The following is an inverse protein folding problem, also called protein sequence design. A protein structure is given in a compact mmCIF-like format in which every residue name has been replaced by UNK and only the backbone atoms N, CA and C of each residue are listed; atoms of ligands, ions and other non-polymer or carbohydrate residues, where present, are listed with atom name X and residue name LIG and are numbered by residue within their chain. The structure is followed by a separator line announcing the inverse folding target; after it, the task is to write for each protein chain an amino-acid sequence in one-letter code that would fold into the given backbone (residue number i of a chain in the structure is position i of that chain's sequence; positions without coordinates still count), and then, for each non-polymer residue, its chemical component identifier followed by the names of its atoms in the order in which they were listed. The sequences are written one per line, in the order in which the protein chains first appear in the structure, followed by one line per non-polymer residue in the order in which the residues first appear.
data_IF_419462670246
#
_entry.id   IF_419462670246
#
_cell.length_a   1.000
_cell.length_b   1.000
_cell.length_c   1.000
_cell.angle_alpha   90.00
_cell.angle_beta   90.00
_cell.angle_gamma   90.00
#
_symmetry.space_group_name_H-M   'P 1'
#
loop_
_entity.id
_entity.type
_entity.pdbx_description
1 polymer ?
#
# COMPACT_ATOMS: atom_id res chain seq x y z
N UNK A 1 -4.39 27.42 -10.89
CA UNK A 1 -5.62 26.07 -10.29
C UNK A 1 -4.84 25.62 -8.93
N UNK A 2 -5.59 25.38 -7.99
CA UNK A 2 -5.39 25.00 -6.72
C UNK A 2 -6.36 23.96 -6.31
N UNK A 3 -5.92 22.73 -5.98
CA UNK A 3 -6.59 21.41 -5.21
C UNK A 3 -6.26 21.32 -3.47
N UNK A 4 -7.17 21.44 -2.67
CA UNK A 4 -6.83 20.69 -1.20
C UNK A 4 -7.38 19.04 -1.12
N UNK A 5 -6.75 18.67 -0.76
CA UNK A 5 -6.68 16.76 -0.22
C UNK A 5 -6.42 17.06 1.41
N UNK A 6 -8.03 15.85 1.33
CA UNK A 6 -8.21 15.61 2.97
C UNK A 6 -7.45 14.03 3.00
N UNK A 7 -7.02 14.05 4.03
CA UNK A 7 -6.59 12.74 4.61
C UNK A 7 -7.02 12.51 6.07
N UNK A 8 -7.89 11.58 6.62
CA UNK A 8 -7.64 11.16 7.61
C UNK A 8 -6.34 10.68 8.57
N UNK A 9 -5.90 11.47 9.87
CA UNK A 9 -5.11 10.18 11.03
C UNK A 9 -5.44 9.68 12.02
N UNK A 10 -4.52 9.15 12.63
CA UNK A 10 -4.57 8.63 13.83
C UNK A 10 -3.06 8.88 14.30
N UNK A 11 -3.38 9.39 15.70
CA UNK A 11 -1.59 9.62 16.54
C UNK A 11 -1.71 8.25 17.45
N UNK A 12 -0.93 8.18 18.16
CA UNK A 12 -1.15 6.91 19.24
C UNK A 12 0.28 7.50 19.65
N UNK A 13 -0.06 7.61 21.14
CA UNK A 13 1.26 8.05 21.98
C UNK A 13 1.07 9.14 22.11
N UNK A 14 0.29 10.36 21.59
CA UNK A 14 0.44 12.06 21.54
C UNK A 14 -0.46 12.62 21.00
N UNK A 15 -0.72 14.24 21.27
CA UNK A 15 -1.83 14.44 20.95
C UNK A 15 -1.51 15.90 20.13
N UNK A 16 -1.94 16.51 19.33
CA UNK A 16 -1.92 17.70 19.03
C UNK A 16 -2.85 18.86 19.73
N UNK A 17 -2.56 19.72 20.12
CA UNK A 17 -3.14 20.70 21.32
C UNK A 17 -4.21 22.04 20.93
N UNK A 18 -3.93 21.82 19.04
CA UNK A 18 -4.99 23.29 18.28
C UNK A 18 -4.42 22.95 17.16
N UNK A 19 -4.87 23.39 16.01
CA UNK A 19 -4.19 23.37 14.53
C UNK A 19 -3.18 23.80 14.00
N UNK A 20 -2.66 23.16 13.82
CA UNK A 20 -1.05 23.69 13.09
C UNK A 20 -1.31 23.95 11.38
N UNK A 21 -0.37 24.88 11.23
CA UNK A 21 -0.24 25.21 9.73
C UNK A 21 1.13 24.93 8.62
N UNK A 22 1.37 25.00 7.93
CA UNK A 22 2.77 24.91 7.39
C UNK A 22 3.24 25.15 6.32
N UNK A 23 3.99 26.03 5.72
CA UNK A 23 4.49 25.91 3.88
C UNK A 23 5.14 25.48 3.67
N UNK A 24 5.86 24.29 2.62
CA UNK A 24 6.86 24.01 2.21
C UNK A 24 6.99 24.21 0.64
N UNK A 25 8.34 24.55 0.28
CA UNK A 25 8.84 24.39 -1.14
C UNK A 25 10.16 24.12 -1.47
N UNK A 26 10.29 24.14 -2.36
CA UNK A 26 11.49 23.35 -2.77
C UNK A 26 11.93 23.97 -3.76
N UNK A 27 13.51 24.80 -4.07
CA UNK A 27 13.88 24.98 -4.70
C UNK A 27 14.92 24.30 -5.72
N UNK A 28 14.73 23.37 -5.29
CA UNK A 28 15.72 22.06 -5.62
C UNK A 28 14.65 20.97 -6.16
N UNK A 29 15.03 20.30 -7.36
CA UNK A 29 13.69 19.21 -7.76
C UNK A 29 13.87 18.06 -6.60
N UNK A 30 12.67 17.90 -6.69
CA UNK A 30 12.45 16.68 -5.37
C UNK A 30 12.21 15.41 -6.08
N UNK A 31 12.90 14.70 -5.88
CA UNK A 31 12.85 13.21 -6.36
C UNK A 31 11.51 12.57 -5.59
N UNK A 32 10.57 11.90 -6.52
CA UNK A 32 9.61 10.74 -5.98
C UNK A 32 9.25 10.11 -6.43
N UNK A 33 9.73 8.71 -6.28
CA UNK A 33 9.61 7.52 -6.70
C UNK A 33 10.19 7.50 -8.25
N UNK A 34 9.74 7.42 -9.52
CA UNK A 34 10.07 7.65 -10.70
C UNK A 34 10.71 8.68 -11.35
N UNK A 35 9.84 9.46 -10.64
CA UNK A 35 10.21 11.09 -11.44
C UNK A 35 10.76 12.14 -10.36
N UNK A 36 10.65 13.65 -10.77
CA UNK A 36 11.27 14.56 -10.47
C UNK A 36 10.74 15.78 -10.53
N UNK A 37 10.05 16.46 -9.31
CA UNK A 37 9.67 17.58 -9.29
C UNK A 37 10.26 18.87 -9.39
N UNK A 38 10.56 19.52 -10.45
CA UNK A 38 11.46 20.86 -10.68
C UNK A 38 11.33 21.69 -9.44
N UNK A 39 10.34 22.02 -9.30
CA UNK A 39 9.70 22.77 -7.54
C UNK A 39 8.32 22.25 -7.39
N UNK A 40 8.95 22.37 -6.19
CA UNK A 40 7.38 21.89 -5.26
C UNK A 40 6.95 23.32 -4.19
N UNK A 41 5.77 23.78 -4.48
CA UNK A 41 5.05 24.00 -3.57
C UNK A 41 3.77 24.07 -3.06
N UNK A 42 3.72 24.01 -1.50
CA UNK A 42 2.49 22.89 -1.11
C UNK A 42 2.10 24.14 0.12
N UNK A 43 0.71 23.96 0.63
CA UNK A 43 0.58 23.78 2.32
C UNK A 43 0.15 23.00 2.79
N UNK A 44 0.25 22.83 4.09
CA UNK A 44 -0.39 21.63 4.85
C UNK A 44 -1.07 22.24 5.98
N UNK A 45 -1.93 21.66 6.73
CA UNK A 45 -2.76 21.84 7.60
C UNK A 45 -3.27 20.88 8.05
N UNK A 46 -2.93 20.35 10.19
CA UNK A 46 -3.34 19.74 10.71
C UNK A 46 -4.35 20.02 11.27
N UNK A 47 -5.68 19.25 11.47
CA UNK A 47 -6.98 19.39 12.03
C UNK A 47 -6.96 18.72 13.28
N UNK A 48 -6.86 18.63 14.60
CA UNK A 48 -7.47 17.62 15.49
C UNK A 48 -9.09 17.18 15.32
N UNK A 49 -9.92 16.82 15.64
CA UNK A 49 -11.09 16.24 15.47
C UNK A 49 -11.33 16.72 17.13
N UNK A 50 -12.45 17.62 17.40
CA UNK A 50 -12.58 17.69 19.06
C UNK A 50 -13.83 16.45 19.05
N UNK A 51 -13.88 16.24 20.18
CA UNK A 51 -15.37 15.34 20.53
C UNK A 51 -15.07 14.08 19.83
N UNK A 52 -14.21 13.24 19.42
CA UNK A 52 -14.44 12.59 18.78
C UNK A 52 -14.10 11.18 19.17
N UNK A 53 -14.76 10.15 19.54
CA UNK A 53 -14.53 8.49 20.04
C UNK A 53 -13.32 8.02 19.93
N UNK A 54 -12.40 7.52 19.95
CA UNK A 54 -11.18 7.24 19.25
C UNK A 54 -10.91 6.02 19.50
N UNK A 55 -10.50 4.87 18.70
CA UNK A 55 -10.34 3.52 18.96
C UNK A 55 -9.67 3.41 20.21
N UNK A 56 -9.67 1.89 20.42
CA UNK A 56 -8.49 1.43 21.26
C UNK A 56 -7.26 1.98 20.96
N UNK A 57 -6.46 2.45 22.11
CA UNK A 57 -4.91 2.69 21.58
C UNK A 57 -4.73 3.86 20.69
N UNK A 58 -5.77 4.59 20.35
CA UNK A 58 -5.54 5.94 19.40
C UNK A 58 -5.52 6.90 20.88
N UNK A 59 -5.13 8.22 20.64
CA UNK A 59 -4.98 9.20 21.66
C UNK A 59 -5.93 10.12 20.76
N UNK A 60 -5.72 10.35 19.50
CA UNK A 60 -6.52 11.29 18.89
C UNK A 60 -6.45 11.15 17.49
N UNK A 61 -7.58 11.57 17.05
CA UNK A 61 -8.19 11.40 15.19
C UNK A 61 -8.00 13.06 14.75
N UNK A 62 -8.16 13.01 13.40
CA UNK A 62 -8.16 14.39 12.52
C UNK A 62 -8.01 14.17 11.19
N UNK A 63 -7.68 15.22 10.99
CA UNK A 63 -7.40 15.45 9.14
C UNK A 63 -5.98 16.30 9.05
N UNK A 64 -5.64 15.67 8.17
CA UNK A 64 -4.38 16.32 7.10
C UNK A 64 -5.32 17.07 6.10
N UNK A 65 -4.82 18.10 6.05
CA UNK A 65 -5.14 19.32 4.13
C UNK A 65 -3.61 19.27 3.76
N UNK A 66 -4.03 19.47 2.77
CA UNK A 66 -2.27 19.56 1.36
C UNK A 66 -2.99 20.01 0.82
N UNK A 67 -2.67 21.63 0.52
CA UNK A 67 -3.04 22.10 -0.71
C UNK A 67 -1.80 22.47 -1.99
N UNK A 68 -2.04 22.56 -2.82
CA UNK A 68 -1.32 22.50 -3.85
C UNK A 68 -1.35 22.96 -5.51
N UNK A 69 -0.58 23.75 -6.02
CA UNK A 69 -1.37 24.62 -7.30
C UNK A 69 -1.32 23.73 -8.43
N UNK A 70 -1.27 22.27 -8.37
CA UNK A 70 -1.77 21.49 -9.82
C UNK A 70 -3.19 21.54 -9.92
N UNK A 71 -3.58 20.80 -10.67
CA UNK A 71 -4.57 20.08 -11.24
C UNK A 71 -4.21 18.81 -10.51
N UNK A 72 -5.95 18.11 -10.75
CA UNK A 72 -6.28 16.69 -10.15
C UNK A 72 -5.29 15.87 -9.84
N UNK A 73 -4.88 15.31 -11.57
CA UNK A 73 -4.15 14.04 -11.82
C UNK A 73 -2.87 14.83 -11.42
N UNK A 74 -2.05 15.40 -11.20
CA UNK A 74 -1.01 15.86 -11.31
C UNK A 74 -0.83 16.06 -9.57
N UNK A 75 -1.39 16.64 -8.95
CA UNK A 75 -1.58 16.80 -7.77
C UNK A 75 -1.57 15.24 -7.19
N UNK A 76 -1.99 14.29 -7.26
CA UNK A 76 -2.60 13.39 -6.35
C UNK A 76 -1.57 12.93 -5.99
N UNK A 77 -0.98 12.07 -6.86
CA UNK A 77 0.85 11.75 -6.40
C UNK A 77 1.62 12.62 -5.86
N UNK A 78 1.47 13.54 -5.72
CA UNK A 78 2.02 14.70 -4.93
C UNK A 78 1.62 14.94 -3.27
N UNK A 79 0.37 14.71 -3.56
CA UNK A 79 -0.27 15.08 -2.35
C UNK A 79 -0.26 13.79 -1.24
N UNK A 80 -0.17 12.48 -1.84
CA UNK A 80 0.21 10.95 -0.62
C UNK A 80 1.05 11.25 -0.31
N UNK A 81 2.29 11.56 -1.54
CA UNK A 81 3.89 11.77 -0.79
C UNK A 81 4.24 12.51 0.52
N UNK A 82 3.09 14.16 -0.05
CA UNK A 82 3.50 14.47 1.01
C UNK A 82 3.06 14.31 2.46
N UNK A 83 1.49 13.73 2.31
CA UNK A 83 1.28 12.96 3.86
C UNK A 83 1.88 11.65 3.71
N UNK A 84 2.33 11.01 3.31
CA UNK A 84 3.44 9.77 4.25
C UNK A 84 4.83 10.48 4.84
N UNK A 85 5.20 11.46 3.51
CA UNK A 85 6.28 12.35 4.37
C UNK A 85 6.08 12.62 5.35
N UNK A 86 5.30 13.61 5.39
CA UNK A 86 4.44 14.52 7.26
C UNK A 86 4.46 12.98 7.89
N UNK A 87 3.38 12.13 8.04
CA UNK A 87 3.55 11.23 8.73
C UNK A 87 4.94 10.45 9.00
N UNK A 88 5.87 10.15 8.20
CA UNK A 88 6.91 9.54 8.94
C UNK A 88 7.80 10.74 9.73
N UNK A 89 7.66 11.77 9.52
CA UNK A 89 8.38 12.69 10.15
C UNK A 89 7.85 12.92 11.78
N UNK A 90 6.74 13.12 11.93
CA UNK A 90 5.84 13.35 12.90
C UNK A 90 5.98 12.14 14.04
N UNK A 91 5.92 10.93 13.25
CA UNK A 91 6.19 9.45 14.14
C UNK A 91 7.41 9.72 14.65
N UNK A 92 8.39 10.13 13.46
CA UNK A 92 9.82 10.15 14.31
C UNK A 92 10.13 10.96 15.36
N UNK A 93 9.50 11.88 15.60
CA UNK A 93 9.19 13.04 16.58
C UNK A 93 8.83 13.12 17.94
N UNK A 94 7.61 12.71 17.39
CA UNK A 94 6.43 12.39 18.80
C UNK A 94 5.74 10.95 19.17
N UNK A 95 5.83 10.37 18.63
CA UNK A 95 4.63 9.29 18.37
C UNK A 95 4.58 7.91 17.32
N UNK A 96 3.62 7.33 17.28
CA UNK A 96 2.62 6.58 16.38
C UNK A 96 1.62 7.72 15.63
N UNK A 97 2.06 7.97 14.40
CA UNK A 97 1.08 9.01 13.63
C UNK A 97 0.73 8.44 12.46
N UNK A 98 -0.60 7.94 12.03
CA UNK A 98 -1.08 6.80 10.75
C UNK A 98 -1.79 8.17 9.79
N UNK A 99 -1.77 7.54 8.80
CA UNK A 99 -2.78 8.12 7.43
C UNK A 99 -3.51 7.11 7.33
N UNK A 100 -4.92 7.39 7.43
CA UNK A 100 -6.11 6.08 6.44
C UNK A 100 -6.42 6.70 4.98
N UNK A 101 -5.66 6.29 4.50
CA UNK A 101 -6.55 6.08 2.79
C UNK A 101 -7.22 5.57 2.36
N UNK A 102 -8.25 5.19 3.09
CA UNK A 102 -9.06 4.02 2.35
C UNK A 102 -10.20 5.56 2.34
N UNK A 103 -10.23 6.79 2.88
CA UNK A 103 -11.23 7.78 2.18
C UNK A 103 -10.32 9.09 2.26
N UNK A 104 -9.93 9.69 1.16
CA UNK A 104 -9.10 10.64 0.49
C UNK A 104 -10.41 11.64 -0.71
N UNK A 105 -10.57 12.83 0.05
CA UNK A 105 -11.33 13.70 -0.71
C UNK A 105 -10.27 14.71 -0.74
N UNK A 106 -10.75 14.69 -2.67
CA UNK A 106 -9.93 16.27 -2.76
C UNK A 106 -11.36 17.52 -2.99
N UNK A 107 -10.68 18.27 -2.85
CA UNK A 107 -11.59 20.00 -3.32
C UNK A 107 -10.77 20.55 -4.49
N UNK A 108 -11.81 21.55 -5.20
CA UNK A 108 -11.14 22.71 -5.86
C UNK A 108 -10.75 23.85 -4.61
N UNK A 109 -9.65 24.71 -4.97
CA UNK A 109 -9.92 25.70 -4.21
C UNK A 109 -9.97 26.99 -5.47
N UNK A 110 -11.17 27.65 -4.96
CA UNK A 110 -11.48 28.93 -6.00
C UNK A 110 -10.46 29.99 -6.01
N UNK A 111 -10.01 30.44 -7.38
CA UNK A 111 -8.93 32.05 -7.27
C UNK A 111 -9.38 32.84 -7.33
N UNK A 112 -10.92 33.06 -7.96
CA UNK A 112 -12.03 34.33 -8.56
C UNK A 112 -13.05 33.92 -8.04
N UNK A 113 -14.27 35.52 -7.38
CA UNK A 113 -15.02 35.35 -6.88
C UNK A 113 -16.70 34.67 -8.19
N UNK A 114 -16.01 35.04 -9.30
CA UNK A 114 -16.56 34.21 -10.54
C UNK A 114 -16.50 32.70 -10.27
N UNK A 115 -15.36 32.13 -9.69
CA UNK A 115 -15.49 30.61 -10.28
C UNK A 115 -15.73 29.63 -8.84
N UNK A 116 -15.87 30.63 -7.26
CA UNK A 116 -16.39 30.69 -6.46
C UNK A 116 -18.08 30.48 -6.38
N UNK A 117 -18.86 31.25 -7.14
CA UNK A 117 -20.12 30.74 -7.63
C UNK A 117 -20.65 30.02 -8.65
N UNK A 118 -19.59 29.54 -8.80
CA UNK A 118 -19.73 28.46 -10.47
C UNK A 118 -19.29 26.71 -9.29
N UNK A 119 -18.74 26.94 -8.85
CA UNK A 119 -18.19 25.25 -8.39
C UNK A 119 -17.42 25.84 -6.44
N UNK A 120 -17.43 26.76 -5.72
CA UNK A 120 -16.80 26.75 -4.44
C UNK A 120 -17.34 25.70 -3.50
N UNK A 121 -18.76 24.96 -3.44
CA UNK A 121 -19.33 23.91 -2.86
C UNK A 121 -19.19 22.49 -3.53
N UNK A 122 -18.68 22.34 -5.05
CA UNK A 122 -18.65 21.29 -5.45
C UNK A 122 -17.26 20.28 -5.17
N UNK A 123 -17.28 19.39 -4.31
CA UNK A 123 -16.29 17.91 -3.89
C UNK A 123 -15.93 17.86 -5.72
N UNK A 124 -14.30 17.35 -6.34
CA UNK A 124 -14.31 17.59 -7.08
C UNK A 124 -13.82 15.96 -7.48
N UNK A 125 -13.34 14.65 -6.10
CA UNK A 125 -13.34 13.62 -6.47
C UNK A 125 -13.38 13.12 -4.68
N UNK A 126 -14.15 12.08 -4.52
CA UNK A 126 -13.85 11.08 -3.37
C UNK A 126 -13.45 9.77 -3.79
N UNK A 127 -12.71 9.58 -2.99
CA UNK A 127 -11.59 8.21 -3.32
C UNK A 127 -12.12 7.36 -2.48
N UNK A 128 -12.52 5.76 -2.27
CA UNK A 128 -12.90 5.08 -1.40
C UNK A 128 -12.57 4.03 -1.62
N UNK A 129 -11.56 3.35 -0.77
CA UNK A 129 -11.33 2.05 -0.83
C UNK A 129 -11.82 1.25 0.33
N UNK A 130 -12.78 0.72 -0.52
CA UNK A 130 -13.66 -0.41 0.58
C UNK A 130 -12.84 -1.87 0.22
N UNK A 131 -12.29 -2.40 1.56
CA UNK A 131 -12.23 -3.45 1.40
C UNK A 131 -12.89 -4.30 2.33
N UNK A 132 -13.50 -5.03 2.03
CA UNK A 132 -14.44 -6.33 2.24
C UNK A 132 -13.73 -7.04 3.76
N UNK A 133 -14.62 -6.57 4.83
CA UNK A 133 -14.61 -7.75 6.31
C UNK A 133 -14.73 -8.69 5.68
N UNK A 134 -13.85 -9.51 5.46
CA UNK A 134 -14.15 -11.08 5.53
C UNK A 134 -14.34 -11.26 7.35
N UNK A 135 -14.99 -11.98 7.69
CA UNK A 135 -15.20 -12.28 9.41
C UNK A 135 -14.10 -13.38 9.34
N UNK A 136 -13.43 -12.98 10.55
CA UNK A 136 -12.58 -13.94 10.93
C UNK A 136 -13.05 -15.73 10.92
N UNK A 137 -12.31 -16.81 10.11
CA UNK A 137 -13.14 -17.58 9.65
C UNK A 137 -12.89 -18.56 10.87
N UNK A 138 -14.30 -19.28 11.50
CA UNK A 138 -14.06 -20.32 12.59
C UNK A 138 -13.55 -20.97 12.35
N UNK A 139 -12.44 -21.41 13.27
CA UNK A 139 -11.82 -23.03 13.96
C UNK A 139 -12.95 -23.91 13.00
N UNK A 140 -12.34 -24.29 11.90
CA UNK A 140 -12.95 -25.36 11.56
C UNK A 140 -12.08 -27.06 12.03
N UNK A 141 -12.76 -27.57 12.86
CA UNK A 141 -12.41 -28.77 13.32
C UNK A 141 -11.54 -30.11 12.77
N UNK A 142 -12.62 -30.17 11.52
CA UNK A 142 -13.21 -31.05 10.73
C UNK A 142 -12.29 -30.69 9.78
N UNK A 143 -11.59 -29.58 9.03
CA UNK A 143 -10.65 -29.06 8.17
C UNK A 143 -9.54 -29.38 9.17
N UNK A 144 -9.07 -29.11 10.09
CA UNK A 144 -7.96 -29.31 11.03
C UNK A 144 -7.71 -30.67 10.79
N UNK A 145 -8.59 -31.56 11.28
CA UNK A 145 -8.40 -33.10 11.06
C UNK A 145 -7.72 -33.66 9.73
N UNK A 146 -8.68 -33.19 9.12
CA UNK A 146 -7.80 -33.76 7.53
C UNK A 146 -6.87 -33.32 7.36
N UNK A 147 -6.50 -32.12 7.49
CA UNK A 147 -5.09 -31.53 7.25
C UNK A 147 -4.14 -31.70 8.19
N UNK A 148 -4.82 -32.21 9.50
CA UNK A 148 -3.68 -32.70 10.33
C UNK A 148 -2.65 -33.53 9.96
N UNK A 149 -3.51 -34.71 9.39
CA UNK A 149 -2.54 -35.96 8.32
C UNK A 149 -1.77 -35.95 7.18
N UNK A 150 -1.80 -34.38 6.70
CA UNK A 150 -0.83 -34.60 5.69
C UNK A 150 0.35 -33.61 5.82
N UNK A 151 1.22 -34.36 5.49
CA UNK A 151 2.59 -33.65 5.78
C UNK A 151 3.21 -31.78 5.54
N UNK A 152 3.05 -31.29 5.90
CA UNK A 152 3.64 -29.78 5.79
C UNK A 152 4.96 -29.62 5.99
N UNK A 153 5.41 -28.76 4.88
CA UNK A 153 6.76 -28.66 5.27
C UNK A 153 6.92 -27.47 6.62
N UNK A 154 7.50 -27.59 7.56
CA UNK A 154 6.95 -26.92 8.94
C UNK A 154 7.58 -25.19 8.70
N UNK A 155 9.18 -25.78 8.03
CA UNK A 155 9.66 -24.22 7.95
C UNK A 155 8.84 -23.51 6.41
N UNK A 156 8.36 -24.00 5.84
CA UNK A 156 7.35 -23.26 4.78
C UNK A 156 6.39 -22.38 5.26
N UNK A 157 5.76 -23.51 6.52
CA UNK A 157 5.08 -23.25 7.26
C UNK A 157 5.26 -22.03 8.12
N UNK A 158 5.84 -22.20 9.01
CA UNK A 158 6.45 -20.21 9.82
C UNK A 158 6.89 -19.55 8.72
N UNK A 159 7.69 -19.67 7.73
CA UNK A 159 7.42 -18.61 6.66
C UNK A 159 6.35 -18.22 5.79
N UNK A 160 5.72 -18.96 5.99
CA UNK A 160 4.00 -18.24 5.75
C UNK A 160 3.27 -17.41 6.79
N UNK A 161 3.73 -18.09 7.88
CA UNK A 161 2.60 -17.52 9.21
C UNK A 161 3.53 -15.54 9.63
N UNK A 162 4.61 -15.97 9.40
CA UNK A 162 5.44 -15.06 9.52
C UNK A 162 5.15 -13.81 8.38
N UNK A 163 5.00 -14.45 7.42
CA UNK A 163 4.69 -13.02 6.26
C UNK A 163 3.28 -12.65 6.11
N UNK A 164 2.39 -13.15 6.64
CA UNK A 164 1.22 -13.24 7.02
C UNK A 164 0.91 -12.18 8.26
N UNK A 165 1.97 -12.17 8.88
CA UNK A 165 2.10 -11.37 10.04
C UNK A 165 2.62 -9.51 9.68
N UNK A 166 2.96 -9.69 8.73
CA UNK A 166 3.89 -8.53 8.81
C UNK A 166 3.28 -7.51 8.20
N UNK A 167 3.45 -6.14 8.60
CA UNK A 167 2.49 -4.87 8.54
C UNK A 167 2.85 -3.68 6.96
N UNK A 168 4.01 -4.81 6.19
CA UNK A 168 4.88 -3.99 5.58
C UNK A 168 4.08 -4.63 4.17
N UNK A 169 3.43 -3.97 3.09
CA UNK A 169 3.69 -4.67 1.73
C UNK A 169 4.09 -5.21 1.14
N UNK A 170 6.06 -4.78 1.01
CA UNK A 170 7.00 -4.99 0.06
C UNK A 170 7.19 -6.24 1.71
N UNK A 171 7.49 -6.57 2.42
CA UNK A 171 8.16 -7.53 3.45
C UNK A 171 7.10 -8.67 2.71
N UNK A 172 5.44 -8.80 3.04
CA UNK A 172 4.71 -9.74 2.74
C UNK A 172 4.81 -10.12 1.71
N UNK A 173 5.07 -9.25 0.53
CA UNK A 173 5.12 -9.94 -0.74
C UNK A 173 6.33 -10.20 -0.97
N UNK A 174 7.54 -10.15 -0.90
CA UNK A 174 9.11 -11.04 -1.02
C UNK A 174 8.66 -12.05 0.28
N UNK A 175 8.34 -12.12 1.09
CA UNK A 175 7.98 -13.44 2.21
C UNK A 175 7.11 -14.45 1.37
N UNK A 176 5.53 -14.04 0.92
CA UNK A 176 5.35 -15.06 0.09
C UNK A 176 6.15 -16.04 -1.00
N UNK A 177 6.28 -14.38 -1.64
CA UNK A 177 7.35 -15.03 -3.21
C UNK A 177 7.82 -15.76 -3.05
N UNK A 178 9.32 -16.00 -1.58
CA UNK A 178 10.06 -16.67 -1.50
C UNK A 178 9.81 -18.06 -1.02
N UNK A 179 8.24 -18.10 -0.92
CA UNK A 179 7.80 -19.84 -0.57
C UNK A 179 7.82 -20.42 -2.34
N UNK A 180 7.07 -19.48 -2.99
CA UNK A 180 6.96 -20.29 -4.26
C UNK A 180 8.61 -20.35 -5.09
N UNK A 181 9.34 -19.44 -4.78
CA UNK A 181 10.77 -19.79 -5.08
C UNK A 181 11.32 -20.78 -4.34
N UNK A 182 10.95 -21.43 -3.13
CA UNK A 182 11.46 -22.18 -2.83
C UNK A 182 11.04 -23.52 -3.41
N UNK A 183 9.51 -23.57 -3.73
CA UNK A 183 8.72 -24.72 -4.24
C UNK A 183 9.03 -24.65 -5.40
N UNK A 184 9.21 -24.00 -6.38
CA UNK A 184 8.94 -24.19 -7.90
C UNK A 184 10.65 -24.16 -8.59
N UNK A 185 11.39 -22.94 -7.73
CA UNK A 185 12.90 -22.50 -8.61
C UNK A 185 13.69 -23.59 -9.05
N UNK A 186 13.57 -24.83 -8.57
CA UNK A 186 14.36 -25.95 -8.27
C UNK A 186 15.33 -25.46 -7.99
N UNK A 187 16.37 -26.56 -8.59
CA UNK A 187 17.92 -26.58 -8.48
C UNK A 187 18.57 -25.99 -9.27
N UNK A 188 18.26 -25.31 -10.46
CA UNK A 188 18.70 -25.05 -11.49
C UNK A 188 18.69 -23.55 -11.94
N UNK A 189 19.67 -23.34 -12.92
CA UNK A 189 20.14 -21.69 -12.94
C UNK A 189 19.21 -21.49 -14.47
N UNK A 190 18.05 -21.40 -14.01
CA UNK A 190 17.16 -20.96 -15.09
C UNK A 190 16.46 -19.95 -14.27
N UNK A 191 15.95 -18.74 -14.99
CA UNK A 191 15.18 -17.32 -15.06
C UNK A 191 14.16 -18.08 -13.96
N UNK A 192 13.53 -17.00 -13.46
CA UNK A 192 12.35 -16.95 -12.49
C UNK A 192 11.38 -17.50 -12.86
N UNK A 193 11.46 -16.38 -14.03
CA UNK A 193 10.03 -16.27 -14.81
C UNK A 193 10.02 -17.83 -15.52
N UNK A 194 10.72 -17.71 -16.29
CA UNK A 194 11.06 -19.47 -16.85
C UNK A 194 10.42 -20.10 -15.96
N UNK A 195 11.30 -20.56 -15.13
CA UNK A 195 11.11 -21.41 -13.98
C UNK A 195 9.67 -21.83 -13.53
N UNK A 196 8.92 -20.71 -13.67
CA UNK A 196 7.29 -20.61 -12.49
C UNK A 196 6.60 -20.96 -13.93
N UNK A 197 6.90 -20.58 -15.28
CA UNK A 197 5.91 -21.10 -16.15
C UNK A 197 5.62 -22.48 -16.43
N UNK A 198 7.17 -23.01 -17.05
CA UNK A 198 7.18 -24.52 -17.06
C UNK A 198 6.65 -24.96 -15.52
N UNK A 199 6.52 -24.92 -14.53
CA UNK A 199 5.80 -25.27 -13.49
C UNK A 199 3.86 -25.25 -13.84
N UNK A 200 3.78 -26.98 -14.23
CA UNK A 200 2.33 -27.29 -14.42
C UNK A 200 1.66 -27.40 -13.23
N UNK A 201 2.02 -27.86 -11.98
CA UNK A 201 1.47 -27.54 -10.31
C UNK A 201 1.61 -26.21 -10.39
N UNK A 202 1.97 -25.06 -10.59
CA UNK A 202 1.89 -23.73 -10.38
C UNK A 202 0.65 -23.43 -11.13
N UNK A 203 0.81 -23.77 -12.35
CA UNK A 203 -0.11 -23.58 -13.44
C UNK A 203 -1.23 -23.84 -12.82
N UNK A 204 -1.79 -25.52 -12.35
CA UNK A 204 -2.78 -25.49 -12.22
C UNK A 204 -3.71 -25.35 -10.64
N UNK A 205 -2.57 -24.77 -9.83
CA UNK A 205 -2.97 -24.45 -8.73
C UNK A 205 -3.48 -22.93 -9.01
N UNK A 206 -3.10 -21.99 -9.59
CA UNK A 206 -3.24 -20.72 -10.50
C UNK A 206 -4.68 -21.00 -11.19
N UNK A 207 -4.64 -21.73 -11.86
CA UNK A 207 -6.03 -21.88 -12.77
C UNK A 207 -6.91 -22.23 -11.92
N UNK A 208 -7.28 -23.09 -11.10
CA UNK A 208 -8.09 -23.43 -9.56
C UNK A 208 -8.07 -21.99 -8.98
N UNK A 209 -7.33 -21.41 -8.42
CA UNK A 209 -8.09 -20.02 -7.77
C UNK A 209 -8.33 -18.63 -8.44
N UNK A 210 -7.82 -19.20 -9.86
CA UNK A 210 -8.01 -17.68 -10.40
C UNK A 210 -8.70 -18.25 -11.83
N UNK A 211 -10.01 -19.40 -12.19
CA UNK A 211 -10.04 -19.36 -13.44
C UNK A 211 -9.95 -18.48 -14.75
N UNK A 212 -10.03 -17.15 -14.12
CA UNK A 212 -10.45 -16.28 -15.14
C UNK A 212 -9.12 -15.14 -15.36
N UNK A 213 -7.94 -15.60 -14.86
CA UNK A 213 -6.69 -15.23 -14.71
C UNK A 213 -6.34 -15.51 -16.03
N UNK A 214 -4.60 -14.80 -16.51
CA UNK A 214 -4.08 -15.18 -17.24
C UNK A 214 -2.65 -15.21 -16.64
N UNK A 215 -2.38 -16.46 -16.38
CA UNK A 215 -1.23 -17.29 -15.74
C UNK A 215 0.19 -17.02 -16.15
N UNK A 216 0.49 -16.46 -17.39
CA UNK A 216 1.51 -16.28 -17.74
C UNK A 216 1.79 -14.59 -17.53
N UNK A 217 1.18 -13.76 -17.77
CA UNK A 217 0.98 -12.42 -17.45
C UNK A 217 1.16 -11.74 -15.83
N UNK A 218 0.04 -13.17 -14.82
CA UNK A 218 0.75 -12.89 -13.40
C UNK A 218 2.09 -13.20 -12.97
N UNK A 219 2.74 -14.25 -13.65
CA UNK A 219 4.38 -14.68 -13.66
C UNK A 219 5.04 -13.44 -13.59
N UNK A 220 4.91 -12.83 -15.21
CA UNK A 220 5.89 -11.76 -15.41
C UNK A 220 5.41 -10.58 -13.99
N UNK A 221 4.28 -10.12 -13.87
CA UNK A 221 4.00 -8.81 -13.64
C UNK A 221 4.28 -9.03 -12.01
N UNK A 222 4.28 -10.47 -11.11
CA UNK A 222 4.53 -11.01 -9.94
C UNK A 222 6.25 -11.01 -9.90
N UNK A 223 7.00 -11.58 -10.98
CA UNK A 223 8.32 -11.61 -10.59
C UNK A 223 9.27 -9.91 -11.12
N UNK A 224 8.26 -9.42 -11.86
CA UNK A 224 8.69 -7.94 -11.96
C UNK A 224 8.68 -7.09 -10.83
N UNK A 225 7.44 -7.40 -10.29
CA UNK A 225 7.57 -6.95 -8.90
C UNK A 225 8.20 -6.79 -7.66
N UNK A 226 8.36 -8.53 -7.48
CA UNK A 226 9.67 -8.88 -6.65
C UNK A 226 10.55 -8.10 -6.89
N UNK A 227 11.41 -7.76 -8.04
CA UNK A 227 12.76 -7.79 -8.66
C UNK A 227 13.01 -6.17 -7.85
N UNK A 228 11.41 -5.18 -8.54
CA UNK A 228 11.20 -3.94 -7.61
C UNK A 228 11.17 -3.85 -6.23
N UNK A 229 10.36 -4.74 -5.31
CA UNK A 229 10.82 -4.47 -3.98
C UNK A 229 12.00 -5.06 -3.43
N UNK A 230 13.02 -6.15 -4.21
CA UNK A 230 13.92 -6.69 -3.19
C UNK A 230 15.13 -5.50 -3.60
N UNK A 231 15.04 -4.65 -4.77
CA UNK A 231 16.37 -4.18 -4.83
C UNK A 231 15.45 -2.13 -5.01
N UNK A 232 16.36 -2.00 -4.43
CA UNK A 232 16.22 0.22 -4.77
C UNK A 232 17.33 0.19 -5.04
N UNK A 233 17.18 1.20 -5.99
CA UNK A 233 18.37 1.57 -6.32
C UNK A 233 17.87 3.09 -6.93
N UNK A 234 18.38 3.71 -6.19
CA UNK A 234 18.13 5.23 -6.13
C UNK A 234 18.14 6.13 -7.40
N UNK A 235 19.53 5.85 -7.54
CA UNK A 235 20.60 6.51 -9.01
C UNK A 235 20.01 5.96 -9.81
N UNK A 236 19.06 5.36 -10.07
CA UNK A 236 18.36 4.37 -11.37
C UNK A 236 16.87 4.23 -11.17
N UNK A 237 16.27 5.13 -10.40
CA UNK A 237 15.04 5.53 -10.17
C UNK A 237 13.99 3.91 -10.37
N UNK A 238 14.92 3.03 -9.55
CA UNK A 238 14.08 1.65 -10.07
C UNK A 238 13.94 1.05 -8.10
N UNK A 239 12.46 0.23 -7.68
CA UNK A 239 12.73 -0.52 -6.74
C UNK A 239 11.68 0.37 -5.84
N UNK A 240 11.07 0.21 -5.28
CA UNK A 240 9.71 1.02 -4.17
C UNK A 240 10.93 1.12 -2.97
N UNK A 241 11.00 2.74 -2.45
CA UNK A 241 11.35 3.24 -1.55
C UNK A 241 9.83 2.62 -0.22
N UNK A 242 10.06 2.52 1.12
CA UNK A 242 8.68 2.56 1.71
C UNK A 242 7.50 3.48 1.99
N UNK A 243 7.82 4.51 0.95
CA UNK A 243 6.71 5.35 1.63
C UNK A 243 6.49 5.48 -0.34
N UNK A 244 6.55 5.01 -1.19
CA UNK A 244 6.07 5.14 -2.53
C UNK A 244 4.66 4.69 -2.60
N UNK A 245 4.02 5.77 -3.35
CA UNK A 245 2.29 5.23 -3.96
C UNK A 245 2.42 3.79 -4.65
N UNK A 246 3.29 3.64 -5.50
CA UNK A 246 3.04 2.48 -6.27
C UNK A 246 2.98 1.37 -6.00
N UNK A 247 3.31 1.11 -4.14
CA UNK A 247 3.28 0.35 -3.59
C UNK A 247 1.54 -0.03 -3.53
N UNK A 248 0.89 0.62 -3.38
CA UNK A 248 -0.74 0.76 -3.24
C UNK A 248 -1.33 0.28 -4.60
N UNK A 249 -0.56 0.58 -6.12
CA UNK A 249 -0.84 0.38 -7.09
C UNK A 249 -0.78 -1.03 -8.15
N UNK A 250 0.43 -1.56 -7.05
CA UNK A 250 1.22 -2.59 -7.81
C UNK A 250 1.78 -3.55 -6.86
N UNK A 251 1.60 -3.31 -5.90
CA UNK A 251 2.48 -4.56 -4.67
C UNK A 251 1.16 -4.79 -4.25
N UNK A 252 0.27 -4.06 -3.53
CA UNK A 252 -0.61 -4.29 -2.92
C UNK A 252 -1.91 -5.24 -3.48
N UNK A 253 -2.10 -5.60 -4.94
CA UNK A 253 -3.30 -6.05 -5.37
C UNK A 253 -3.14 -7.31 -5.60
N UNK A 254 -1.69 -7.43 -5.83
CA UNK A 254 -1.46 -8.50 -6.19
C UNK A 254 -0.86 -9.82 -4.28
N UNK A 255 -1.11 -9.08 -3.24
CA UNK A 255 -1.48 -9.66 -2.38
C UNK A 255 -1.94 -11.03 -1.97
N UNK A 256 -3.18 -10.51 -1.95
CA UNK A 256 -4.53 -11.61 -1.59
C UNK A 256 -4.35 -12.80 -2.84
N UNK A 257 -3.69 -12.62 -4.19
CA UNK A 257 -3.58 -13.71 -4.64
C UNK A 257 -2.32 -14.23 -4.56
N UNK A 258 -1.52 -13.69 -4.20
CA UNK A 258 0.02 -14.20 -3.83
C UNK A 258 -0.07 -15.58 -2.82
N UNK A 259 -0.77 -14.87 -1.69
CA UNK A 259 -1.11 -15.64 -0.18
C UNK A 259 -2.02 -16.89 -0.79
N UNK A 260 -2.99 -16.72 -0.92
CA UNK A 260 -3.71 -17.66 -1.88
C UNK A 260 -3.45 -18.59 -2.69
N UNK A 261 -2.26 -18.37 -3.36
CA UNK A 261 -1.55 -19.49 -4.16
C UNK A 261 -0.49 -20.06 -3.41
N UNK A 262 0.51 -19.27 -2.84
CA UNK A 262 1.17 -20.10 -1.64
C UNK A 262 0.73 -21.13 -0.62
N UNK A 263 -0.55 -20.75 -0.13
CA UNK A 263 -1.04 -21.85 0.85
C UNK A 263 -1.60 -23.03 0.26
N UNK A 264 -2.55 -22.47 -0.88
CA UNK A 264 -2.71 -23.69 -1.69
C UNK A 264 -1.41 -24.64 -2.39
N UNK A 265 -0.43 -24.06 -2.86
CA UNK A 265 0.60 -24.82 -3.32
C UNK A 265 1.49 -25.56 -2.05
N UNK A 266 1.40 -25.02 -1.30
CA UNK A 266 2.16 -26.13 0.13
C UNK A 266 1.21 -26.92 1.22
N UNK A 267 -0.33 -27.02 0.49
CA UNK A 267 -1.21 -28.20 0.94
C UNK A 267 -1.09 -29.01 -0.15
N UNK A 268 -0.72 -28.76 -1.42
CA UNK A 268 -0.52 -29.73 -2.78
C UNK A 268 0.89 -30.80 -2.93
N UNK A 269 1.78 -30.42 -2.12
CA UNK A 269 3.21 -31.37 -1.60
C UNK A 269 2.76 -32.62 -1.39
#
# INVERSE_FOLDING_TARGET
MKTEWQFRFEAVNFHFGKEHKYKGASEQPVEFGNGSIDRLEFEARIEPENDCICPSDVEQVGSLYITLGYGVKEAKPIAHWIAQYMAQQISFQSGRFRIDYSFVTCKRITETEEEEKEFGDKLYSVELHLEEVIPTPAFDSERFQESALKPIDMRLLAQFNDAAADSSPIKKFLGFFRILESLFSGSKKKPLKTAFKESDRLRRNFEKLLPDGKFETFVDEVVDVRHRCAHLKLDKSFGYAPIDPKIDEEVRPLLSALEALCANCMRDV
#
